data_IF_589405592725
#
_entry.id   IF_589405592725
#
_cell.length_a   1.000
_cell.length_b   1.000
_cell.length_c   1.000
_cell.angle_alpha   90.00
_cell.angle_beta   90.00
_cell.angle_gamma   90.00
#
_symmetry.space_group_name_H-M   'P 1'
#
loop_
_entity.id
_entity.type
_entity.pdbx_description
1 polymer ?
#
# COMPACT_ATOMS: atom_id res chain seq x y z
N UNK A 1 -8.72 -5.53 -22.92
CA UNK A 1 -8.33 -5.90 -21.27
C UNK A 1 -9.48 -7.34 -21.43
N UNK A 2 -9.29 -8.33 -20.97
CA UNK A 2 -9.73 -9.72 -20.34
C UNK A 2 -9.04 -9.91 -19.34
N UNK A 3 -10.09 -10.72 -18.49
CA UNK A 3 -9.37 -10.81 -16.89
C UNK A 3 -7.97 -11.89 -17.13
N UNK A 4 -7.43 -12.44 -18.29
CA UNK A 4 -6.27 -12.90 -18.21
C UNK A 4 -5.36 -11.91 -18.36
N UNK A 5 -5.42 -11.27 -19.09
CA UNK A 5 -4.58 -9.79 -19.46
C UNK A 5 -4.49 -9.15 -17.50
N UNK A 6 -5.84 -8.36 -17.21
CA UNK A 6 -5.76 -8.05 -16.15
C UNK A 6 -4.89 -8.59 -14.92
N UNK A 7 -5.06 -10.17 -14.76
CA UNK A 7 -3.93 -10.95 -13.64
C UNK A 7 -2.60 -10.79 -14.37
N UNK A 8 -2.36 -10.89 -15.36
CA UNK A 8 -0.81 -10.16 -15.88
C UNK A 8 -0.31 -8.85 -15.61
N UNK A 9 -1.05 -8.25 -15.49
CA UNK A 9 -0.86 -6.53 -15.13
C UNK A 9 -0.74 -6.43 -13.74
N UNK A 10 -1.66 -7.14 -12.73
CA UNK A 10 -1.87 -6.68 -11.12
C UNK A 10 -0.57 -7.42 -10.93
N UNK A 11 -0.45 -8.58 -11.59
CA UNK A 11 0.64 -9.39 -11.04
C UNK A 11 2.48 -9.11 -11.37
N UNK A 12 2.50 -8.33 -12.48
CA UNK A 12 3.73 -7.30 -12.79
C UNK A 12 3.37 -6.37 -11.57
N UNK A 13 2.58 -5.52 -11.72
CA UNK A 13 2.67 -4.11 -10.61
C UNK A 13 3.47 -4.72 -9.31
N UNK A 14 2.38 -5.94 -8.87
CA UNK A 14 3.18 -6.09 -7.33
C UNK A 14 4.68 -6.85 -7.74
N UNK A 15 5.05 -7.10 -8.28
CA UNK A 15 6.32 -7.35 -8.60
C UNK A 15 7.25 -6.42 -8.02
N UNK A 16 6.63 -5.33 -9.38
CA UNK A 16 7.90 -4.20 -9.87
C UNK A 16 7.39 -3.00 -8.44
N UNK A 17 6.61 -3.20 -7.47
CA UNK A 17 6.51 -2.30 -6.09
C UNK A 17 6.89 -3.29 -5.45
N UNK A 18 7.05 -4.40 -5.15
CA UNK A 18 7.86 -5.15 -4.22
C UNK A 18 9.48 -4.68 -4.63
N UNK A 19 9.94 -5.02 -6.01
CA UNK A 19 11.36 -4.30 -6.02
C UNK A 19 11.93 -2.77 -5.90
N UNK A 20 10.47 -2.18 -5.97
CA UNK A 20 11.35 -0.89 -5.69
C UNK A 20 11.00 -0.35 -4.50
N UNK A 21 9.87 -1.12 -3.44
CA UNK A 21 10.42 -0.63 -2.37
C UNK A 21 11.29 -1.58 -1.60
N UNK A 22 12.16 -2.65 -1.94
CA UNK A 22 13.41 -3.38 -1.44
C UNK A 22 14.19 -2.89 -1.39
N UNK A 23 14.77 -2.28 -3.02
CA UNK A 23 15.79 -1.31 -3.47
C UNK A 23 15.51 0.07 -2.31
N UNK A 24 14.33 0.64 -2.51
CA UNK A 24 14.45 1.81 -1.27
C UNK A 24 14.59 1.23 0.19
N UNK A 25 14.54 0.31 0.89
CA UNK A 25 15.25 -0.22 1.98
C UNK A 25 16.82 -0.17 1.99
N UNK A 26 16.85 -0.80 0.96
CA UNK A 26 18.42 -1.04 0.54
C UNK A 26 18.82 0.20 0.92
N UNK A 27 19.06 1.19 -0.12
CA UNK A 27 19.58 2.22 -0.38
C UNK A 27 19.63 3.25 0.33
N UNK A 28 18.53 3.53 1.85
CA UNK A 28 17.64 4.32 2.50
C UNK A 28 19.18 4.06 3.93
N UNK A 29 19.55 4.97 3.81
CA UNK A 29 20.49 5.29 5.28
C UNK A 29 19.84 5.82 6.63
N UNK A 30 18.25 5.57 6.08
CA UNK A 30 17.70 5.96 7.56
C UNK A 30 16.68 4.98 7.65
N UNK A 31 17.39 3.86 9.23
CA UNK A 31 17.11 2.59 9.49
C UNK A 31 14.91 2.69 9.51
N UNK A 32 14.63 4.27 9.52
CA UNK A 32 12.80 3.96 9.96
C UNK A 32 12.58 3.91 8.52
N UNK A 33 12.92 4.65 7.50
CA UNK A 33 12.56 4.70 6.12
C UNK A 33 12.76 3.29 5.54
N UNK A 34 13.92 3.02 6.33
CA UNK A 34 14.35 1.35 5.85
C UNK A 34 12.65 0.10 6.44
N UNK A 35 12.83 0.40 7.46
CA UNK A 35 11.49 -0.33 8.74
C UNK A 35 10.14 0.06 7.48
N UNK A 36 9.80 1.07 7.30
CA UNK A 36 8.48 1.52 6.04
C UNK A 36 8.31 0.86 5.15
N UNK A 37 9.80 1.23 4.36
CA UNK A 37 10.03 0.60 2.50
C UNK A 37 9.95 -1.03 3.04
N UNK A 38 10.52 -1.68 3.72
CA UNK A 38 10.52 -3.17 4.00
C UNK A 38 8.91 -4.01 4.19
N UNK A 39 8.41 -2.94 5.19
CA UNK A 39 7.35 -3.63 5.43
C UNK A 39 6.19 -3.02 3.85
N UNK A 40 5.77 -2.15 3.05
CA UNK A 40 5.20 -1.96 1.98
C UNK A 40 5.83 -3.23 1.32
N UNK A 41 6.80 -3.16 0.87
CA UNK A 41 7.47 -4.63 0.34
C UNK A 41 6.63 -5.80 0.74
N UNK A 42 6.27 -5.87 2.17
CA UNK A 42 6.16 -7.55 2.54
C UNK A 42 4.69 -7.18 2.46
N UNK A 43 3.83 -6.39 1.92
CA UNK A 43 2.49 -6.05 1.64
C UNK A 43 2.30 -6.09 0.20
N UNK A 44 2.82 -5.93 -0.68
CA UNK A 44 2.77 -6.53 -1.81
C UNK A 44 3.53 -7.83 -2.34
N UNK A 45 3.93 -8.37 -1.10
CA UNK A 45 4.59 -9.52 -1.46
C UNK A 45 2.91 -10.95 -1.22
N UNK A 46 2.12 -10.13 -0.14
CA UNK A 46 1.28 -10.93 0.39
C UNK A 46 -0.32 -11.02 -1.27
N UNK A 47 -0.09 -9.31 -1.79
CA UNK A 47 -0.61 -8.78 -2.54
C UNK A 47 -0.43 -10.32 -4.13
N UNK A 48 0.92 -10.39 -4.23
CA UNK A 48 1.06 -11.03 -5.35
C UNK A 48 0.82 -12.68 -4.82
N UNK A 49 1.03 -13.37 -3.82
CA UNK A 49 0.69 -14.36 -3.49
C UNK A 49 -1.03 -14.34 -3.34
N UNK A 50 -1.90 -13.52 -3.24
CA UNK A 50 -3.35 -13.64 -3.02
C UNK A 50 -3.78 -13.65 -4.42
N UNK A 51 -3.05 -12.59 -5.52
CA UNK A 51 -3.65 -12.96 -6.98
C UNK A 51 -3.18 -14.18 -7.11
N UNK A 52 -1.97 -14.79 -6.96
CA UNK A 52 -1.24 -16.24 -7.59
C UNK A 52 -2.83 -16.91 -7.17
N UNK A 53 -3.21 -16.66 -5.90
CA UNK A 53 -4.59 -17.57 -5.49
C UNK A 53 -6.16 -17.39 -6.02
N UNK A 54 -5.87 -16.40 -6.37
CA UNK A 54 -7.31 -16.02 -6.85
C UNK A 54 -7.49 -16.69 -8.31
N UNK A 55 -6.22 -16.31 -9.33
CA UNK A 55 -5.74 -16.76 -10.48
C UNK A 55 -5.89 -18.08 -10.70
N UNK A 56 -5.35 -19.36 -9.83
CA UNK A 56 -5.29 -20.56 -9.63
C UNK A 56 -6.73 -21.32 -9.92
N UNK A 57 -7.60 -20.74 -8.93
CA UNK A 57 -8.42 -20.64 -9.10
C UNK A 57 -10.09 -20.56 -10.03
N UNK A 58 -9.80 -19.39 -10.43
CA UNK A 58 -10.13 -19.18 -11.31
C UNK A 58 -9.11 -19.83 -12.89
N UNK A 59 -8.52 -19.86 -13.24
CA UNK A 59 -7.84 -20.74 -14.55
C UNK A 59 -7.81 -22.31 -14.46
N UNK A 60 -8.07 -23.04 -13.35
CA UNK A 60 -8.37 -24.34 -13.45
C UNK A 60 -9.60 -24.65 -12.87
N UNK A 61 -10.65 -23.49 -12.21
CA UNK A 61 -12.22 -24.30 -11.99
C UNK A 61 -13.43 -23.08 -12.51
N UNK A 62 -12.65 -22.30 -12.91
CA UNK A 62 -14.13 -21.24 -13.48
C UNK A 62 -14.69 -20.50 -12.34
N UNK A 63 -14.13 -20.56 -11.01
CA UNK A 63 -14.51 -20.07 -10.36
C UNK A 63 -13.51 -18.27 -10.17
N UNK A 64 -14.28 -17.44 -10.10
CA UNK A 64 -13.45 -15.97 -9.21
C UNK A 64 -14.54 -15.74 -8.32
N UNK A 65 -13.72 -16.28 -7.37
CA UNK A 65 -13.66 -15.69 -5.98
C UNK A 65 -12.46 -15.15 -5.29
N UNK A 66 -13.07 -13.62 -5.06
CA UNK A 66 -12.79 -12.41 -4.35
C UNK A 66 -12.60 -12.60 -2.99
N UNK A 67 -11.61 -12.56 -1.93
CA UNK A 67 -11.37 -12.28 -0.99
C UNK A 67 -12.26 -11.14 -0.15
N UNK A 68 -12.51 -10.82 0.58
CA UNK A 68 -12.63 -9.38 1.53
C UNK A 68 -11.47 -9.02 1.31
N UNK A 69 -11.87 -8.04 0.90
CA UNK A 69 -10.35 -6.63 1.23
C UNK A 69 -10.52 -6.36 2.86
N UNK A 70 -9.71 -7.07 3.22
CA UNK A 70 -8.86 -6.41 4.39
C UNK A 70 -8.09 -5.52 4.89
N UNK A 71 -8.69 -4.28 5.84
CA UNK A 71 -8.03 -2.79 5.57
C UNK A 71 -6.57 -3.12 6.03
N UNK A 72 -5.57 -2.75 5.89
CA UNK A 72 -4.52 -3.04 6.26
C UNK A 72 -4.55 -2.43 7.92
N UNK A 73 -4.38 -3.38 8.42
CA UNK A 73 -4.35 -3.40 10.13
C UNK A 73 -3.96 -1.91 10.62
N UNK A 74 -4.83 -0.87 11.17
CA UNK A 74 -4.77 0.55 11.30
C UNK A 74 -3.45 0.54 12.37
N UNK A 75 -2.05 1.23 12.19
CA UNK A 75 -0.88 1.34 12.56
C UNK A 75 -1.56 2.18 14.06
N UNK A 76 -3.17 1.93 14.99
CA UNK A 76 -3.37 2.86 16.02
C UNK A 76 -3.50 1.70 16.80
N UNK A 77 -3.88 0.24 15.92
CA UNK A 77 -4.75 -0.57 16.76
C UNK A 77 -3.65 -1.82 17.59
N UNK A 78 -2.42 -1.70 16.39
CA UNK A 78 -1.89 -3.50 16.92
C UNK A 78 -0.32 -2.31 17.58
N UNK A 79 0.44 -2.83 18.38
CA UNK A 79 2.09 -2.54 18.57
C UNK A 79 2.54 -2.67 16.83
N UNK A 80 2.30 -2.03 16.29
CA UNK A 80 2.91 -1.82 14.86
C UNK A 80 4.75 -1.88 15.07
N UNK A 81 4.81 -3.17 14.55
CA UNK A 81 6.10 -3.36 14.29
C UNK A 81 7.36 -2.21 13.96
N UNK A 82 6.72 -1.58 13.16
CA UNK A 82 7.02 -0.47 12.34
C UNK A 82 7.04 0.40 13.45
N UNK A 83 5.98 1.33 13.90
CA UNK A 83 5.49 2.20 14.17
C UNK A 83 4.99 2.30 16.02
N UNK A 84 6.46 2.00 16.21
CA UNK A 84 6.25 1.70 18.64
C UNK A 84 5.98 3.15 18.64
N UNK A 85 5.93 3.05 19.91
CA UNK A 85 5.76 4.20 20.65
C UNK A 85 7.07 5.26 20.94
N UNK A 86 8.34 4.61 20.45
CA UNK A 86 9.76 4.95 20.60
C UNK A 86 9.94 5.53 19.48
N UNK A 87 8.98 4.96 18.43
CA UNK A 87 9.22 5.44 17.04
C UNK A 87 9.10 6.64 17.11
N UNK A 88 6.91 6.97 17.47
CA UNK A 88 6.66 8.24 17.24
C UNK A 88 7.18 9.42 18.01
N UNK A 89 8.06 9.26 18.64
CA UNK A 89 8.98 9.83 19.74
C UNK A 89 9.64 10.47 18.79
N UNK A 90 10.65 9.35 18.06
CA UNK A 90 11.81 9.81 16.99
C UNK A 90 11.68 10.74 15.95
N UNK A 91 10.55 10.21 15.31
CA UNK A 91 9.40 11.13 14.22
C UNK A 91 9.85 12.85 14.26
N UNK A 92 10.19 13.27 15.77
CA UNK A 92 10.53 14.56 16.11
C UNK A 92 11.88 15.45 15.36
N UNK A 93 12.69 14.38 14.48
CA UNK A 93 14.27 15.11 14.29
C UNK A 93 14.48 15.30 12.69
N UNK A 94 13.24 14.20 11.69
CA UNK A 94 14.14 13.82 10.18
C UNK A 94 12.95 13.78 9.65
N UNK A 95 13.42 14.67 8.27
CA UNK A 95 12.56 14.92 7.02
C UNK A 95 12.16 14.02 5.81
N UNK A 96 13.12 12.34 5.77
CA UNK A 96 13.60 11.42 5.14
C UNK A 96 12.26 10.57 5.20
N UNK A 97 11.53 10.39 6.25
CA UNK A 97 10.58 9.70 6.65
C UNK A 97 9.23 10.00 6.35
N UNK A 98 9.09 11.30 5.74
CA UNK A 98 7.85 12.30 5.44
C UNK A 98 7.89 11.84 3.86
N UNK A 99 8.91 11.85 3.61
CA UNK A 99 9.30 11.40 1.76
C UNK A 99 8.92 9.74 1.66
N UNK A 100 9.52 9.17 2.47
CA UNK A 100 9.23 8.19 1.89
C UNK A 100 8.08 7.47 2.38
N UNK A 101 6.74 7.77 2.97
CA UNK A 101 5.74 7.72 3.30
C UNK A 101 4.90 8.55 1.96
N UNK A 102 5.59 9.80 1.59
CA UNK A 102 4.76 10.69 0.39
C UNK A 102 4.98 9.96 -0.78
N UNK A 103 5.98 9.25 -0.97
CA UNK A 103 6.10 8.16 -2.08
C UNK A 103 5.15 6.82 -2.34
N UNK A 104 5.23 6.65 -1.14
CA UNK A 104 4.67 5.43 -1.08
C UNK A 104 2.98 5.65 -1.37
N UNK A 105 2.43 6.70 -0.36
CA UNK A 105 0.53 7.24 -1.13
C UNK A 105 0.71 7.59 -1.96
N UNK A 106 1.64 8.09 -3.04
CA UNK A 106 1.59 8.03 -4.28
C UNK A 106 1.35 7.30 -5.31
N UNK A 107 2.25 5.92 -5.19
CA UNK A 107 2.17 4.55 -6.00
C UNK A 107 1.01 4.06 -5.51
N UNK A 108 0.03 4.21 -3.94
CA UNK A 108 -1.07 3.28 -3.87
C UNK A 108 -2.47 3.81 -4.53
N UNK A 109 -2.00 5.29 -4.61
CA UNK A 109 -2.76 5.96 -5.32
C UNK A 109 -2.85 6.14 -6.45
N UNK A 110 -1.70 5.91 -7.57
CA UNK A 110 -1.94 6.03 -8.71
C UNK A 110 -2.12 4.50 -9.34
N UNK A 111 -1.89 3.59 -8.46
CA UNK A 111 -2.32 1.70 -8.87
C UNK A 111 -3.67 1.73 -8.47
N UNK A 112 -4.56 2.20 -7.08
CA UNK A 112 -5.85 2.51 -6.99
C UNK A 112 -6.59 3.37 -8.35
N UNK A 113 -5.78 4.37 -8.73
CA UNK A 113 -6.70 5.22 -9.78
C UNK A 113 -6.93 4.25 -11.17
N UNK A 114 -5.32 3.53 -11.17
CA UNK A 114 -5.18 2.77 -12.87
C UNK A 114 -6.28 2.03 -12.57
N UNK A 115 -6.59 1.32 -12.04
CA UNK A 115 -7.61 -0.15 -11.76
C UNK A 115 -9.19 0.42 -11.93
N UNK A 116 -9.51 1.80 -11.35
CA UNK A 116 -10.41 1.80 -11.09
C UNK A 116 -10.56 2.71 -12.77
N UNK A 117 -9.87 3.00 -13.10
CA UNK A 117 -10.13 3.86 -14.67
C UNK A 117 -10.80 2.18 -15.32
N UNK A 118 -9.79 1.25 -15.12
CA UNK A 118 -9.40 0.28 -16.23
C UNK A 118 -11.27 -0.42 -15.67
N UNK A 119 -11.64 -0.57 -14.82
CA UNK A 119 -12.95 -0.93 -14.15
C UNK A 119 -14.16 -0.05 -14.53
N UNK A 120 -13.92 1.34 -15.38
CA UNK A 120 -14.97 1.73 -15.84
C UNK A 120 -14.70 1.62 -17.23
N UNK A 121 -14.22 0.99 -18.18
CA UNK A 121 -13.90 0.15 -19.30
C UNK A 121 -14.12 -0.94 -19.68
N UNK A 122 -14.19 -1.35 -18.21
CA UNK A 122 -14.39 -2.80 -18.52
C UNK A 122 -16.04 -3.35 -19.00
N UNK A 123 -16.12 -4.60 -19.90
CA UNK A 123 -17.31 -4.89 -20.28
C UNK A 123 -17.65 -6.29 -19.60
N UNK A 124 -17.12 -7.01 -19.20
CA UNK A 124 -17.74 -8.03 -18.30
C UNK A 124 -17.40 -7.79 -17.04
N UNK A 125 -18.52 -8.01 -16.51
CA UNK A 125 -18.86 -7.96 -14.97
C UNK A 125 -17.75 -8.42 -14.24
N UNK A 126 -17.42 -9.94 -14.21
CA UNK A 126 -16.53 -10.61 -13.69
C UNK A 126 -15.51 -9.71 -13.57
N UNK A 127 -14.55 -8.87 -14.71
CA UNK A 127 -13.70 -8.28 -14.65
C UNK A 127 -13.81 -6.65 -13.99
N UNK A 128 -14.91 -6.72 -14.20
CA UNK A 128 -15.43 -5.41 -13.58
C UNK A 128 -14.89 -5.85 -11.77
N UNK A 129 -15.51 -6.74 -11.24
CA UNK A 129 -15.40 -7.11 -9.98
C UNK A 129 -13.91 -6.85 -9.80
N UNK A 130 -13.54 -7.62 -10.18
CA UNK A 130 -11.59 -8.30 -9.61
C UNK A 130 -10.91 -6.84 -9.97
N UNK A 131 -11.34 -5.86 -11.33
CA UNK A 131 -10.96 -4.46 -11.06
C UNK A 131 -10.98 -3.47 -10.06
N UNK A 132 -12.12 -3.59 -9.49
CA UNK A 132 -12.76 -2.95 -8.28
C UNK A 132 -12.02 -3.13 -7.10
N UNK A 133 -11.97 -4.78 -6.70
CA UNK A 133 -11.35 -5.27 -6.12
C UNK A 133 -9.67 -4.98 -5.45
N UNK A 134 -9.14 -4.74 -7.04
CA UNK A 134 -7.62 -4.80 -6.96
C UNK A 134 -7.97 -2.90 -6.47
N UNK A 135 -8.37 -2.12 -6.89
CA UNK A 135 -8.70 -0.74 -6.58
C UNK A 135 -8.84 -0.43 -5.02
N UNK A 136 -9.88 -1.00 -4.58
CA UNK A 136 -10.28 -0.70 -3.47
C UNK A 136 -8.99 -1.29 -2.57
N UNK A 137 -8.40 -2.68 -2.94
CA UNK A 137 -7.58 -3.03 -2.22
C UNK A 137 -5.87 -1.72 -2.15
N UNK A 138 -5.73 -1.20 -3.27
CA UNK A 138 -4.90 -0.19 -3.10
C UNK A 138 -4.88 1.22 -2.44
N UNK A 139 -6.14 1.60 -2.42
CA UNK A 139 -6.82 2.59 -1.65
C UNK A 139 -6.83 2.51 0.06
N UNK A 140 -7.19 1.03 0.44
CA UNK A 140 -6.96 0.88 1.48
C UNK A 140 -5.68 1.23 2.14
N UNK A 141 -4.50 0.81 1.39
CA UNK A 141 -3.11 1.22 1.41
C UNK A 141 -3.01 2.39 1.55
N UNK A 142 -3.58 3.15 0.57
CA UNK A 142 -3.06 4.97 0.46
C UNK A 142 -4.10 5.35 1.36
N UNK A 143 -5.13 4.94 2.33
CA UNK A 143 -5.61 5.50 3.30
C UNK A 143 -5.03 5.16 4.55
N UNK A 144 -4.65 4.15 4.69
CA UNK A 144 -3.23 4.00 5.81
C UNK A 144 -2.20 4.72 5.97
N UNK A 145 -1.70 5.17 4.67
CA UNK A 145 -0.37 5.63 4.91
C UNK A 145 -1.03 7.24 5.00
N UNK A 146 -2.23 7.61 4.79
CA UNK A 146 -2.30 9.14 4.93
C UNK A 146 -3.04 9.37 6.30
N UNK A 147 -3.63 8.59 6.57
CA UNK A 147 -3.45 8.26 8.61
C UNK A 147 -2.64 9.05 8.94
N UNK A 148 -1.15 7.91 8.64
CA UNK A 148 -0.10 8.39 9.36
C UNK A 148 0.39 9.34 8.98
N UNK A 149 0.30 10.07 7.68
CA UNK A 149 0.94 11.23 7.74
C UNK A 149 0.60 12.27 7.90
N UNK A 150 -1.15 12.33 8.11
CA UNK A 150 -2.19 13.34 8.83
C UNK A 150 -1.13 13.25 10.22
N UNK A 151 -1.09 12.19 11.40
CA UNK A 151 -0.41 12.02 12.46
C UNK A 151 1.09 12.12 12.76
N UNK A 152 1.89 12.05 11.68
CA UNK A 152 3.18 13.22 11.91
C UNK A 152 2.33 14.36 11.56
N UNK A 153 1.75 15.10 10.79
CA UNK A 153 1.94 16.50 10.19
C UNK A 153 1.49 17.33 11.92
N UNK A 154 0.35 16.49 12.26
CA UNK A 154 -0.46 17.32 13.65
C UNK A 154 0.57 17.44 14.61
N UNK A 155 1.62 16.36 14.85
CA UNK A 155 2.49 16.16 15.81
C UNK A 155 3.59 17.29 15.67
N UNK A 156 4.22 17.17 14.69
CA UNK A 156 4.76 18.77 13.88
C UNK A 156 4.11 19.53 13.85
N UNK A 157 2.71 20.07 13.68
CA UNK A 157 2.29 21.73 14.17
C UNK A 157 2.17 21.75 15.58
N UNK A 158 1.56 20.78 16.51
CA UNK A 158 1.33 21.17 18.40
C UNK A 158 2.31 21.35 18.53
N UNK A 159 3.52 20.51 18.29
CA UNK A 159 4.89 21.60 18.74
C UNK A 159 5.72 22.37 18.42
N UNK A 160 5.54 22.10 16.98
CA UNK A 160 5.76 23.85 16.92
C UNK A 160 5.17 25.41 16.89
N UNK A 161 4.15 25.03 17.61
CA UNK A 161 2.80 25.99 18.15
C UNK A 161 3.31 25.72 19.92
N UNK A 162 3.63 25.00 20.11
CA UNK A 162 4.31 25.29 21.49
C UNK A 162 5.20 25.94 22.01
N UNK A 163 6.40 26.11 20.88
CA UNK A 163 7.64 27.14 21.21
C UNK A 163 7.42 28.17 20.86
N UNK A 164 6.00 29.04 20.98
CA UNK A 164 5.58 30.18 20.59
C UNK A 164 5.70 30.93 21.77
N UNK A 165 6.15 30.92 23.25
CA UNK A 165 6.41 31.57 24.30
C UNK A 165 7.59 31.76 24.92
#
# INVERSE_FOLDING_TARGET
MDLREAFKVAIKGEVEGRELYRSAAEFTEDEKAKKVFSHLADEEQLHLETLQRIGEKYFNEGVLEIPEVKPMVSFDDAESPIFTREFREFVRDRHREISALSIGMKLELESARFYREMAKSAKEEELKKFLNFLGDWEESHYNALKKQMEFLEEYYVLKNSLYRF
#
